data_IF_583991067153
#
_entry.id   IF_583991067153
#
_cell.length_a   1.000
_cell.length_b   1.000
_cell.length_c   1.000
_cell.angle_alpha   90.00
_cell.angle_beta   90.00
_cell.angle_gamma   90.00
#
_symmetry.space_group_name_H-M   'P 1'
#
loop_
_entity.id
_entity.type
_entity.pdbx_description
1 polymer ?
#
# COMPACT_ATOMS: atom_id res chain seq x y z
N UNK A 1 5.21 6.62 -19.51
CA UNK A 1 4.85 5.19 -19.05
C UNK A 1 3.53 5.41 -19.13
N UNK A 2 2.44 4.87 -20.37
CA UNK A 2 1.11 4.69 -19.56
C UNK A 2 0.95 3.44 -18.82
N UNK A 3 -0.03 3.56 -17.31
CA UNK A 3 0.26 2.03 -16.94
C UNK A 3 -1.09 1.77 -17.42
N UNK A 4 -1.76 0.11 -17.21
CA UNK A 4 -2.96 -0.22 -17.63
C UNK A 4 -3.60 -0.22 -16.25
N UNK A 5 -4.65 0.31 -16.37
CA UNK A 5 -6.37 0.27 -15.55
C UNK A 5 -5.78 -0.07 -14.38
N UNK A 6 -5.51 -1.85 -14.02
CA UNK A 6 -5.80 -2.46 -12.93
C UNK A 6 -4.45 -2.27 -11.85
N UNK A 7 -3.24 -1.58 -12.52
CA UNK A 7 -2.22 -1.10 -12.12
C UNK A 7 -2.18 0.11 -11.44
N UNK A 8 -2.76 1.04 -12.42
CA UNK A 8 -3.13 2.18 -11.83
C UNK A 8 -4.06 2.40 -10.55
N UNK A 9 -5.44 1.54 -10.40
CA UNK A 9 -5.98 1.18 -9.29
C UNK A 9 -5.33 1.18 -7.97
N UNK A 10 -4.25 0.19 -8.03
CA UNK A 10 -3.14 0.14 -6.78
C UNK A 10 -2.86 0.94 -6.34
N UNK A 11 -2.11 1.72 -7.32
CA UNK A 11 -0.92 2.74 -7.33
C UNK A 11 -1.65 3.85 -6.74
N UNK A 12 -3.00 4.44 -7.43
CA UNK A 12 -2.98 5.57 -6.45
C UNK A 12 -3.70 5.67 -4.99
N UNK A 13 -4.02 4.82 -4.39
CA UNK A 13 -4.15 4.65 -3.15
C UNK A 13 -2.99 4.70 -2.57
N UNK A 14 -2.05 3.99 -3.09
CA UNK A 14 -0.56 4.06 -2.17
C UNK A 14 0.18 5.04 -2.25
N UNK A 15 -0.31 6.06 -3.66
CA UNK A 15 0.51 7.28 -3.30
C UNK A 15 -0.17 8.58 -2.47
N UNK A 16 -1.66 8.20 -2.80
CA UNK A 16 -2.51 9.07 -1.74
C UNK A 16 -1.67 9.03 -0.59
N UNK A 17 -2.12 7.25 -0.27
CA UNK A 17 -1.55 6.40 1.49
C UNK A 17 -0.09 7.44 1.86
N UNK A 18 0.73 7.46 0.93
CA UNK A 18 2.07 7.88 1.40
C UNK A 18 2.00 9.54 1.58
N UNK A 19 1.58 10.11 0.76
CA UNK A 19 0.60 11.53 1.21
C UNK A 19 0.22 11.89 2.40
N UNK A 20 -0.85 11.08 2.81
CA UNK A 20 -1.77 10.93 3.95
C UNK A 20 -0.72 10.92 5.01
N UNK A 21 0.19 10.20 4.98
CA UNK A 21 0.93 9.47 6.11
C UNK A 21 1.58 10.40 6.51
N UNK A 22 3.25 11.41 5.42
CA UNK A 22 3.77 12.29 5.27
C UNK A 22 2.67 13.93 5.55
N UNK A 23 1.72 14.10 5.54
CA UNK A 23 0.84 15.18 6.12
C UNK A 23 0.91 14.40 8.00
N UNK A 24 0.12 13.60 8.17
CA UNK A 24 0.12 13.35 10.22
C UNK A 24 1.11 13.03 10.48
N UNK A 25 2.36 12.68 10.06
CA UNK A 25 3.96 12.70 10.62
C UNK A 25 4.61 14.20 10.51
N UNK A 26 4.18 15.05 10.07
CA UNK A 26 4.82 16.89 9.53
C UNK A 26 3.41 17.17 11.33
N UNK A 27 2.14 17.02 11.21
CA UNK A 27 1.51 17.59 12.10
C UNK A 27 1.42 17.24 13.25
N UNK A 28 1.84 15.90 13.61
CA UNK A 28 1.84 15.01 15.00
C UNK A 28 0.30 15.28 15.61
N UNK A 29 -0.69 15.61 15.53
CA UNK A 29 -1.65 15.75 15.72
C UNK A 29 -2.73 15.19 16.17
N UNK A 30 -3.66 14.76 17.58
CA UNK A 30 -4.74 14.18 17.68
C UNK A 30 -4.02 12.95 17.92
N UNK A 31 -5.65 12.11 17.48
CA UNK A 31 -5.15 10.07 17.98
C UNK A 31 -4.51 9.77 16.73
N UNK A 32 -3.90 8.67 17.15
CA UNK A 32 -3.32 7.92 16.07
C UNK A 32 -4.47 7.31 14.77
N UNK A 33 -5.48 6.89 15.86
CA UNK A 33 -6.33 6.06 15.36
C UNK A 33 -7.22 7.13 14.21
N UNK A 34 -7.29 8.07 14.39
CA UNK A 34 -8.00 9.43 13.90
C UNK A 34 -7.13 9.72 12.39
N UNK A 35 -5.91 9.66 12.96
CA UNK A 35 -4.70 10.20 12.00
C UNK A 35 -4.48 8.99 10.71
N UNK A 36 -4.41 8.14 11.45
CA UNK A 36 -4.16 6.55 10.38
C UNK A 36 -5.35 6.36 9.53
N UNK A 37 -6.36 6.30 10.10
CA UNK A 37 -7.47 5.81 9.57
C UNK A 37 -7.50 5.64 8.04
N UNK A 38 -7.48 6.74 7.45
CA UNK A 38 -6.88 6.99 6.07
C UNK A 38 -6.11 6.59 5.36
N UNK A 39 -4.87 6.45 5.47
CA UNK A 39 -3.63 5.71 5.16
C UNK A 39 -4.21 4.65 5.25
N UNK A 40 -4.86 4.00 6.19
CA UNK A 40 -4.65 3.04 6.15
C UNK A 40 -5.78 1.65 5.39
N UNK A 41 -6.85 2.73 5.07
CA UNK A 41 -8.10 2.42 4.57
C UNK A 41 -7.94 2.49 3.03
N UNK A 42 -6.81 3.56 2.65
CA UNK A 42 -6.05 3.71 1.35
C UNK A 42 -5.06 2.41 0.84
N UNK A 43 -4.48 2.14 1.67
CA UNK A 43 -3.24 0.83 1.63
C UNK A 43 -4.69 -0.13 1.89
N UNK A 44 -5.24 -0.39 2.56
CA UNK A 44 -6.25 -2.17 2.13
C UNK A 44 -6.74 -1.98 1.17
N UNK A 45 -7.14 -0.70 0.24
CA UNK A 45 -7.79 -0.57 -0.80
C UNK A 45 -6.55 -1.16 -1.85
N UNK A 46 -5.43 -0.49 -2.27
CA UNK A 46 -4.38 -1.04 -2.63
C UNK A 46 -4.53 -2.62 -3.06
N UNK A 47 -4.29 -3.01 -1.67
CA UNK A 47 -4.20 -3.88 -1.17
C UNK A 47 -5.32 -5.48 -2.12
N UNK A 48 -6.55 -5.28 -1.76
CA UNK A 48 -7.20 -5.45 -2.80
C UNK A 48 -7.45 -5.11 -4.08
N UNK A 49 -6.56 -4.06 -4.47
CA UNK A 49 -6.49 -3.98 -6.25
C UNK A 49 -5.24 -5.06 -6.55
N UNK A 50 -4.31 -5.35 -5.86
CA UNK A 50 -3.12 -6.15 -5.92
C UNK A 50 -3.64 -7.67 -6.25
N UNK A 51 -4.51 -7.98 -4.69
CA UNK A 51 -5.26 -9.27 -4.57
C UNK A 51 -5.92 -9.64 -6.13
N UNK A 52 -6.65 -8.50 -6.92
CA UNK A 52 -7.12 -8.90 -8.12
C UNK A 52 -6.82 -8.66 -9.33
N UNK A 53 -5.14 -8.91 -9.01
CA UNK A 53 -4.67 -8.98 -10.21
C UNK A 53 -4.71 -9.69 -10.95
N UNK A 54 -5.36 -9.65 -12.39
CA UNK A 54 -4.93 -11.00 -13.12
C UNK A 54 -3.52 -10.74 -14.11
N UNK A 55 -2.54 -11.42 -14.02
CA UNK A 55 -1.41 -12.00 -13.96
C UNK A 55 -1.15 -12.76 -15.23
N UNK A 56 -0.56 -12.63 -16.44
CA UNK A 56 -0.07 -14.03 -17.63
C UNK A 56 0.43 -14.89 -16.66
N UNK A 57 0.47 -16.08 -16.70
CA UNK A 57 1.07 -17.19 -16.04
C UNK A 57 2.85 -17.02 -16.35
N UNK A 58 3.44 -16.54 -15.57
CA UNK A 58 4.96 -16.83 -15.59
C UNK A 58 5.36 -16.19 -14.18
N UNK A 59 6.68 -17.46 -14.47
CA UNK A 59 7.32 -17.45 -13.23
C UNK A 59 7.66 -16.41 -12.22
N UNK A 60 8.16 -15.29 -12.83
CA UNK A 60 8.49 -13.93 -12.58
C UNK A 60 7.18 -12.90 -12.34
N UNK A 61 6.51 -13.48 -12.71
CA UNK A 61 5.12 -12.77 -12.04
C UNK A 61 4.44 -12.88 -10.94
N UNK A 62 5.00 -14.42 -11.19
CA UNK A 62 4.37 -14.82 -9.45
C UNK A 62 5.15 -14.54 -8.61
N UNK A 63 6.47 -14.41 -8.49
CA UNK A 63 7.77 -13.99 -7.24
C UNK A 63 7.46 -12.09 -7.08
N UNK A 64 6.79 -11.77 -8.40
CA UNK A 64 6.54 -10.68 -8.05
C UNK A 64 5.22 -9.90 -7.22
N UNK A 65 4.14 -10.31 -7.56
CA UNK A 65 3.19 -10.39 -7.08
C UNK A 65 3.38 -10.88 -4.96
N UNK A 66 4.31 -11.70 -5.24
CA UNK A 66 4.44 -12.42 -3.74
C UNK A 66 5.13 -11.61 -2.84
N UNK A 67 5.97 -10.77 -3.37
CA UNK A 67 7.24 -9.46 -3.10
C UNK A 67 5.99 -8.18 -2.96
N UNK A 68 5.27 -8.08 -4.08
CA UNK A 68 4.49 -6.73 -3.32
C UNK A 68 3.43 -6.80 -2.36
N UNK A 69 2.53 -8.47 -2.60
CA UNK A 69 2.05 -8.90 -1.21
C UNK A 69 2.50 -8.68 0.34
N UNK A 70 3.54 -8.88 0.35
CA UNK A 70 4.84 -9.17 1.36
C UNK A 70 4.48 -7.43 1.77
N UNK A 71 5.05 -6.73 0.48
CA UNK A 71 5.37 -5.61 1.44
C UNK A 71 4.26 -4.83 1.72
N UNK A 72 3.28 -4.45 1.03
CA UNK A 72 2.06 -4.17 1.33
C UNK A 72 1.46 -4.72 2.83
N UNK A 73 1.36 -6.00 3.08
CA UNK A 73 1.01 -6.49 4.33
C UNK A 73 1.92 -5.88 5.38
N UNK A 74 3.65 -5.41 4.82
CA UNK A 74 4.37 -4.68 5.97
C UNK A 74 3.92 -3.43 6.49
N UNK A 75 3.53 -2.70 5.58
CA UNK A 75 2.98 -1.22 5.75
C UNK A 75 1.77 -1.38 6.47
N UNK A 76 0.51 -2.32 6.02
CA UNK A 76 -0.12 -2.20 6.92
C UNK A 76 -0.32 -2.58 8.61
N UNK A 77 1.14 -3.58 8.52
CA UNK A 77 0.86 -4.11 9.96
C UNK A 77 1.86 -3.40 10.71
N UNK A 78 2.96 -2.25 9.91
CA UNK A 78 3.54 -1.44 10.79
C UNK A 78 2.24 -0.14 10.98
N UNK A 79 1.27 0.54 10.23
CA UNK A 79 0.29 1.00 10.64
C UNK A 79 -0.57 0.38 11.95
N UNK A 80 -0.75 -0.74 11.97
CA UNK A 80 -1.36 -0.91 13.06
C UNK A 80 -0.93 -1.36 14.08
N UNK A 81 0.33 -1.45 13.80
CA UNK A 81 1.13 -1.85 15.46
C UNK A 81 1.26 -0.04 16.46
N UNK A 82 0.47 0.91 15.60
CA UNK A 82 0.72 2.53 16.30
C UNK A 82 -0.89 2.02 16.81
N UNK A 83 -1.88 1.61 16.43
CA UNK A 83 -3.46 1.59 16.63
C UNK A 83 -3.88 1.03 17.78
N UNK A 84 -4.75 1.63 18.72
CA UNK A 84 -5.13 1.04 19.54
C UNK A 84 -5.86 -0.07 19.84
N UNK A 85 -5.04 -1.05 20.83
CA UNK A 85 -5.79 -1.91 21.20
C UNK A 85 -5.87 -2.25 22.50
N UNK A 86 -7.21 -2.40 22.52
CA UNK A 86 -7.77 -2.12 23.83
C UNK A 86 -8.05 -0.73 25.03
N UNK A 87 -8.16 -0.19 24.89
CA UNK A 87 -8.60 1.10 25.49
C UNK A 87 -7.57 1.92 25.58
N UNK A 88 -6.93 2.20 25.15
CA UNK A 88 -5.60 3.13 25.20
C UNK A 88 -5.31 3.83 23.75
N UNK A 89 -5.23 5.25 24.16
CA UNK A 89 -5.26 5.81 22.64
C UNK A 89 -4.02 5.79 22.55
N UNK A 90 -3.28 6.22 21.66
CA UNK A 90 -2.18 6.39 21.27
C UNK A 90 -1.96 7.49 20.25
N UNK A 91 -0.78 8.37 20.57
CA UNK A 91 -1.27 10.03 19.85
C UNK A 91 0.24 9.76 18.95
N UNK A 92 -0.10 10.59 18.25
CA UNK A 92 0.37 10.94 16.65
C UNK A 92 2.07 10.85 16.88
N UNK A 93 2.30 11.89 18.08
CA UNK A 93 3.83 12.07 18.74
C UNK A 93 4.50 10.82 18.80
N UNK A 94 3.97 9.78 19.48
CA UNK A 94 4.30 8.33 19.76
C UNK A 94 4.32 7.61 18.70
N UNK A 95 3.24 7.45 17.41
CA UNK A 95 3.45 6.87 16.42
C UNK A 95 4.01 7.27 15.00
N UNK A 96 4.41 8.29 14.95
CA UNK A 96 5.23 9.27 13.91
C UNK A 96 6.54 8.30 14.17
N UNK A 97 7.46 8.18 14.74
CA UNK A 97 8.67 7.22 14.36
C UNK A 97 8.46 6.09 14.33
N UNK A 98 7.45 5.57 14.53
CA UNK A 98 7.33 3.89 14.02
C UNK A 98 6.49 3.90 12.37
N UNK A 99 5.92 5.01 12.18
CA UNK A 99 5.22 4.94 10.45
C UNK A 99 6.03 5.81 9.69
N UNK A 100 6.85 6.62 9.89
CA UNK A 100 8.02 7.72 9.11
C UNK A 100 8.59 7.00 8.17
N UNK A 101 9.41 5.72 8.71
CA UNK A 101 10.03 4.80 7.54
C UNK A 101 9.28 4.83 6.58
N UNK A 102 8.04 4.43 6.74
CA UNK A 102 6.82 3.94 5.67
C UNK A 102 7.05 4.60 4.42
N UNK A 103 7.34 6.10 5.05
CA UNK A 103 7.40 7.08 3.67
C UNK A 103 8.72 6.74 2.58
N UNK A 104 9.70 6.45 3.06
CA UNK A 104 10.87 5.74 1.91
C UNK A 104 10.48 4.22 1.11
N UNK A 105 9.45 3.43 2.03
CA UNK A 105 9.26 1.99 1.53
C UNK A 105 7.92 2.42 0.33
N UNK A 106 6.66 3.10 0.48
CA UNK A 106 5.44 3.66 0.06
C UNK A 106 6.23 3.81 -1.58
N UNK A 107 7.40 4.86 -2.24
CA UNK A 107 7.42 4.75 -3.36
C UNK A 107 8.54 3.28 -4.12
N UNK A 108 9.15 2.74 -3.41
CA UNK A 108 9.64 1.29 -3.88
C UNK A 108 8.61 0.45 -3.90
N UNK A 109 7.23 0.35 -3.03
CA UNK A 109 6.44 -0.59 -3.37
C UNK A 109 5.79 -0.21 -4.95
N UNK A 110 5.42 1.11 -4.86
CA UNK A 110 4.89 1.68 -6.00
C UNK A 110 5.86 1.50 -6.97
N UNK A 111 7.18 1.15 -7.36
CA UNK A 111 7.85 0.88 -8.57
C UNK A 111 7.76 -0.58 -8.82
N UNK A 112 7.56 -1.50 -7.58
CA UNK A 112 7.69 -2.93 -7.60
C UNK A 112 6.11 -3.12 -8.17
N UNK A 113 4.95 -2.15 -8.02
CA UNK A 113 3.15 -2.46 -8.38
C UNK A 113 3.71 -2.04 -10.00
N UNK A 114 4.58 -0.94 -9.93
CA UNK A 114 4.87 -0.50 -12.07
C UNK A 114 5.21 -1.53 -12.96
N UNK A 115 5.79 -2.49 -12.10
CA UNK A 115 7.31 -3.57 -12.66
C UNK A 115 5.64 -4.58 -12.77
N UNK A 116 4.63 -4.83 -12.39
CA UNK A 116 4.04 -5.53 -12.71
C UNK A 116 2.54 -5.58 -13.99
N UNK A 117 3.33 -3.97 -14.60
CA UNK A 117 2.48 -3.73 -15.52
C UNK A 117 2.85 -4.56 -16.84
N UNK A 118 3.67 -5.24 -17.02
CA UNK A 118 4.50 -5.67 -18.37
C UNK A 118 3.76 -7.37 -18.03
N UNK A 119 3.25 -7.78 -17.13
CA UNK A 119 2.48 -9.52 -16.84
C UNK A 119 0.97 -9.14 -16.91
N UNK A 120 0.18 -7.98 -16.85
CA UNK A 120 -0.97 -7.67 -16.72
C UNK A 120 -1.24 -7.73 -18.44
N UNK A 121 -2.12 -9.00 -18.46
CA UNK A 121 -2.44 -9.17 -20.20
C UNK A 121 -3.00 -7.73 -20.50
N UNK A 122 -2.95 -7.62 -21.91
CA UNK A 122 -3.50 -6.40 -23.08
C UNK A 122 -4.93 -6.34 -23.54
N UNK A 123 -5.98 -7.51 -23.28
CA UNK A 123 -7.25 -7.88 -23.46
C UNK A 123 -7.31 -8.75 -22.95
N UNK A 124 -8.64 -9.34 -22.61
CA UNK A 124 -9.29 -10.55 -22.85
C UNK A 124 -8.65 -12.66 -22.81
N UNK A 125 -7.54 -12.20 -23.15
CA UNK A 125 -6.93 -13.45 -22.98
C UNK A 125 -6.94 -13.92 -21.99
N UNK A 126 -8.16 -14.39 -21.11
CA UNK A 126 -8.32 -15.41 -19.90
C UNK A 126 -9.01 -16.51 -20.55
N UNK A 127 -7.48 -17.43 -20.93
CA UNK A 127 -7.55 -18.69 -21.23
C UNK A 127 -8.15 -19.19 -22.45
N UNK A 128 -7.29 -19.61 -23.05
CA UNK A 128 -7.88 -20.77 -24.19
C UNK A 128 -6.99 -22.03 -23.75
#
# INVERSE_FOLDING_TARGET
>A
MTLKTPIAAAIVPMARAGRSIARVCLDRCGSAETALAEPLALLRRAQKAIDGLVLQNHPNAVVHIGEVQSKINHLIEVIQSVLPRQGRTYSMEKAAPVVAPLLGEIPALIDLVAGLNVYVPETGELWR
#
